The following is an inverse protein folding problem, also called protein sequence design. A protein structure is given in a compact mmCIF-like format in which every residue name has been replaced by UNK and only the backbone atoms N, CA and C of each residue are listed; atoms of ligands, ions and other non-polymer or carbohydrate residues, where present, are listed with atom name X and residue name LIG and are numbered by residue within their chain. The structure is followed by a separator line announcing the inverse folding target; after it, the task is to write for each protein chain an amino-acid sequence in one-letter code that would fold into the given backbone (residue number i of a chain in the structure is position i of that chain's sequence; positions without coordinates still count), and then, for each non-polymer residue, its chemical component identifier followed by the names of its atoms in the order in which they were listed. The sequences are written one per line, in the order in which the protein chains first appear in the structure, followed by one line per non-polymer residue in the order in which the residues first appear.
data_IF_284395547705
#
_entry.id   IF_284395547705
#
_cell.length_a   1.000
_cell.length_b   1.000
_cell.length_c   1.000
_cell.angle_alpha   90.00
_cell.angle_beta   90.00
_cell.angle_gamma   90.00
#
_symmetry.space_group_name_H-M   'P 1'
#
loop_
_entity.id
_entity.type
_entity.pdbx_description
1 polymer ?
#
# COMPACT_ATOMS: atom_id res chain seq x y z
N UNK A 1 -25.36 20.12 -1.36
CA UNK A 1 -24.36 19.37 -0.44
C UNK A 1 -24.54 17.59 -0.04
N UNK A 2 -24.28 17.37 -1.25
CA UNK A 2 -24.35 15.26 -1.46
C UNK A 2 -23.59 15.40 -0.41
N UNK A 3 -23.83 14.57 0.14
CA UNK A 3 -22.83 13.15 1.47
C UNK A 3 -22.80 12.11 0.50
N UNK A 4 -21.56 12.50 0.33
CA UNK A 4 -20.55 11.26 -0.21
C UNK A 4 -21.16 10.16 1.15
N UNK A 5 -21.20 8.61 0.29
CA UNK A 5 -21.80 7.60 1.29
C UNK A 5 -20.53 6.84 1.28
N UNK A 6 -20.04 6.34 2.17
CA UNK A 6 -18.98 5.15 2.07
C UNK A 6 -19.28 4.06 1.44
N UNK A 7 -18.22 3.51 0.19
CA UNK A 7 -18.64 2.46 -0.62
C UNK A 7 -17.90 1.35 0.46
N UNK A 8 -18.05 1.14 1.39
CA UNK A 8 -17.80 0.33 2.41
C UNK A 8 -18.85 -0.77 2.70
N UNK A 9 -19.41 -2.01 2.43
CA UNK A 9 -20.07 -2.66 2.43
C UNK A 9 -21.12 -2.49 3.65
N UNK A 10 -22.29 -3.05 3.88
CA UNK A 10 -23.10 -2.39 4.96
C UNK A 10 -22.83 -3.33 6.20
N UNK A 11 -22.07 -4.79 6.25
CA UNK A 11 -22.30 -5.57 7.06
C UNK A 11 -21.08 -5.36 7.90
N UNK A 12 -20.06 -4.24 6.94
CA UNK A 12 -18.72 -3.37 8.09
C UNK A 12 -18.84 -2.42 8.67
N UNK A 13 -19.84 -1.77 8.36
CA UNK A 13 -20.71 -0.27 8.97
C UNK A 13 -21.57 -0.55 10.10
N UNK A 14 -21.78 -1.95 10.17
CA UNK A 14 -22.38 -2.16 11.55
C UNK A 14 -21.88 -2.59 12.61
N UNK A 15 -20.84 -3.65 11.79
CA UNK A 15 -19.95 -3.84 13.23
C UNK A 15 -18.80 -3.15 13.47
N UNK A 16 -18.24 -1.96 12.58
CA UNK A 16 -17.07 -0.95 12.82
C UNK A 16 -17.43 0.34 12.22
N UNK A 17 -17.31 1.16 13.60
CA UNK A 17 -17.35 3.03 13.16
C UNK A 17 -16.25 2.91 11.66
N UNK A 18 -16.72 3.83 10.90
CA UNK A 18 -15.80 4.28 9.76
C UNK A 18 -13.93 4.32 10.37
N UNK A 19 -13.88 5.16 10.86
CA UNK A 19 -12.41 5.20 11.79
C UNK A 19 -11.95 3.47 11.88
N UNK A 20 -13.02 2.17 12.89
CA UNK A 20 -12.55 0.81 13.30
C UNK A 20 -12.31 0.13 11.96
N UNK A 21 -13.16 0.38 11.31
CA UNK A 21 -13.01 -0.54 9.86
C UNK A 21 -11.69 -0.11 8.77
N UNK A 22 -11.19 1.11 8.82
CA UNK A 22 -10.32 1.85 8.66
C UNK A 22 -8.89 1.27 8.52
N UNK A 23 -8.73 1.41 10.12
CA UNK A 23 -7.68 0.40 11.08
C UNK A 23 -7.16 -0.79 10.31
N UNK A 24 -8.36 -1.30 11.27
CA UNK A 24 -9.24 -3.08 10.45
C UNK A 24 -8.17 -3.40 9.39
N UNK A 25 -8.63 -3.18 8.26
CA UNK A 25 -8.58 -3.01 6.74
C UNK A 25 -6.59 -2.88 6.47
N UNK A 26 -6.02 -1.78 6.88
CA UNK A 26 -4.70 -1.76 6.66
C UNK A 26 -4.03 -2.97 7.78
N UNK A 27 -4.30 -2.83 8.87
CA UNK A 27 -3.65 -4.19 9.66
C UNK A 27 -3.96 -5.22 8.97
N UNK A 28 -4.91 -5.77 8.49
CA UNK A 28 -5.04 -7.01 7.65
C UNK A 28 -3.98 -6.86 6.39
N UNK A 29 -3.87 -5.79 5.26
CA UNK A 29 -3.53 -5.93 4.14
C UNK A 29 -1.76 -5.93 4.50
N UNK A 30 -1.30 -5.58 5.87
CA UNK A 30 -0.26 -5.41 6.26
C UNK A 30 0.49 -6.72 6.49
N UNK A 31 -0.23 -7.30 6.93
CA UNK A 31 -0.11 -9.04 7.71
C UNK A 31 -0.13 -9.80 6.27
N UNK A 32 -0.89 -9.52 5.72
CA UNK A 32 -0.91 -10.29 4.02
C UNK A 32 0.34 -10.01 3.13
N UNK A 33 1.00 -8.78 3.31
CA UNK A 33 1.76 -8.34 2.52
C UNK A 33 3.23 -8.50 3.28
N UNK A 34 3.10 -8.96 4.67
CA UNK A 34 4.06 -8.61 5.84
C UNK A 34 5.08 -10.42 5.53
N UNK A 35 4.04 -11.38 5.27
CA UNK A 35 4.69 -12.65 4.91
C UNK A 35 5.29 -12.66 3.59
N UNK A 36 4.78 -12.31 2.41
CA UNK A 36 5.80 -12.52 1.32
C UNK A 36 6.97 -11.48 1.72
N UNK A 37 6.48 -10.57 2.14
CA UNK A 37 7.90 -9.52 2.06
C UNK A 37 9.08 -9.98 3.14
N UNK A 38 8.82 -11.09 4.47
CA UNK A 38 9.54 -11.72 4.66
C UNK A 38 10.19 -12.50 4.80
N UNK A 39 9.23 -13.66 3.23
CA UNK A 39 10.07 -14.40 2.75
C UNK A 39 10.98 -13.85 1.59
N UNK A 40 10.72 -13.05 1.23
CA UNK A 40 12.03 -12.15 -0.06
C UNK A 40 13.16 -11.59 0.63
N UNK A 41 12.93 -11.39 2.07
CA UNK A 41 14.11 -10.80 2.64
C UNK A 41 14.86 -11.67 3.88
N UNK A 42 13.74 -12.92 3.86
CA UNK A 42 14.70 -13.89 4.72
C UNK A 42 14.93 -12.91 6.18
N UNK A 43 14.13 -12.11 6.16
CA UNK A 43 14.10 -11.35 7.86
C UNK A 43 12.74 -10.77 7.92
N UNK A 44 12.69 -10.79 9.69
CA UNK A 44 11.25 -9.87 9.89
C UNK A 44 11.33 -8.30 10.06
N UNK A 45 12.06 -7.87 10.12
CA UNK A 45 12.38 -6.92 10.14
C UNK A 45 13.80 -6.11 9.52
N UNK A 46 13.37 -5.48 8.59
CA UNK A 46 14.50 -4.88 7.57
C UNK A 46 14.92 -3.77 6.60
N UNK A 47 15.13 -3.14 6.19
CA UNK A 47 14.89 -2.02 5.03
C UNK A 47 14.34 -2.95 3.83
N UNK A 48 15.11 -3.87 3.36
CA UNK A 48 14.76 -4.83 2.62
C UNK A 48 13.44 -5.27 2.33
N UNK A 49 12.97 -5.94 3.47
CA UNK A 49 11.51 -6.34 4.13
C UNK A 49 9.85 -5.09 4.00
N UNK A 50 10.70 -3.83 4.43
CA UNK A 50 9.99 -2.65 4.29
C UNK A 50 9.77 -2.76 3.16
N UNK A 51 10.87 -2.66 2.00
CA UNK A 51 10.97 -2.27 0.34
C UNK A 51 9.89 -3.13 0.11
N UNK A 52 10.18 -4.71 0.22
CA UNK A 52 9.22 -5.24 -0.30
C UNK A 52 7.56 -5.25 0.55
N UNK A 53 7.48 -4.77 1.47
CA UNK A 53 5.90 -4.43 1.90
C UNK A 53 5.41 -3.37 0.89
N UNK A 54 5.95 -2.50 0.63
CA UNK A 54 5.70 -1.26 0.12
C UNK A 54 5.49 -1.26 -1.71
N UNK A 55 6.14 -2.30 -1.99
CA UNK A 55 6.36 -2.82 -3.24
C UNK A 55 5.10 -4.28 -3.49
N UNK A 56 4.86 -4.77 -2.56
CA UNK A 56 3.79 -5.68 -2.87
C UNK A 56 2.36 -4.86 -2.76
N UNK A 57 2.40 -3.88 -1.82
CA UNK A 57 1.19 -3.23 -1.92
C UNK A 57 0.61 -2.48 -2.88
N UNK A 58 1.63 -1.72 -3.55
CA UNK A 58 1.41 -1.14 -4.83
C UNK A 58 1.19 -1.42 -5.93
N UNK A 59 1.98 -3.01 -6.13
CA UNK A 59 1.81 -3.84 -7.26
C UNK A 59 0.28 -4.54 -6.99
N UNK A 60 -0.27 -4.98 -6.25
CA UNK A 60 -1.57 -4.95 -5.67
C UNK A 60 -2.61 -4.19 -6.18
N UNK A 61 -2.44 -2.76 -5.87
CA UNK A 61 -3.38 -2.06 -5.89
C UNK A 61 -3.53 -1.67 -6.90
N UNK A 62 -1.84 -1.48 -8.14
CA UNK A 62 -2.41 -1.00 -9.58
C UNK A 62 -3.24 -2.52 -10.32
N UNK A 63 -2.45 -3.94 -9.98
CA UNK A 63 -3.29 -5.20 -10.29
C UNK A 63 -5.09 -5.29 -10.47
N UNK A 64 -5.05 -4.41 -9.07
CA UNK A 64 -6.75 -4.53 -9.25
C UNK A 64 -7.39 -3.33 -10.53
N UNK A 65 -7.04 -2.54 -10.47
CA UNK A 65 -7.27 -1.55 -12.12
C UNK A 65 -7.58 -2.11 -13.07
N UNK A 66 -5.91 -2.65 -13.42
CA UNK A 66 -5.72 -3.32 -14.67
C UNK A 66 -6.68 -4.33 -14.91
N UNK A 67 -6.87 -5.31 -13.97
CA UNK A 67 -8.44 -6.55 -13.65
C UNK A 67 -9.65 -5.82 -13.87
N UNK A 68 -10.00 -5.33 -13.36
CA UNK A 68 -11.16 -4.10 -13.40
C UNK A 68 -11.39 -3.45 -14.45
N UNK A 69 -9.83 -3.36 -15.18
CA UNK A 69 -10.04 -1.85 -16.52
C UNK A 69 -10.31 -0.64 -16.09
N UNK A 70 -10.33 -0.19 -15.67
CA UNK A 70 -10.89 1.39 -14.63
C UNK A 70 -9.24 1.99 -14.38
N UNK A 71 -9.48 3.10 -14.79
CA UNK A 71 -8.97 3.69 -13.55
C UNK A 71 -8.24 4.24 -12.56
N UNK A 72 -7.35 4.56 -11.60
CA UNK A 72 -7.52 4.10 -10.41
C UNK A 72 -8.80 5.42 -9.72
N UNK A 73 -8.91 4.40 -8.50
CA UNK A 73 -10.32 4.64 -7.54
C UNK A 73 -9.96 4.29 -6.53
N UNK A 74 -10.98 5.08 -5.31
CA UNK A 74 -11.06 5.18 -4.30
C UNK A 74 -11.75 3.88 -4.00
N UNK A 75 -11.58 3.24 -3.17
CA UNK A 75 -12.23 1.92 -3.02
C UNK A 75 -13.15 2.02 -1.50
N UNK A 76 -12.16 3.27 -0.84
CA UNK A 76 -12.37 3.41 0.44
C UNK A 76 -11.93 4.72 0.66
N UNK A 77 -12.88 5.46 1.78
CA UNK A 77 -12.54 7.12 1.76
C UNK A 77 -11.18 7.31 1.78
N UNK A 78 -9.72 6.60 2.20
CA UNK A 78 -8.73 6.91 3.04
C UNK A 78 -7.82 6.30 1.72
N UNK A 79 -8.02 6.17 0.47
CA UNK A 79 -7.37 5.81 -0.42
C UNK A 79 -7.47 7.20 -1.48
N UNK A 80 -6.50 8.27 -1.01
CA UNK A 80 -6.91 9.86 -2.03
C UNK A 80 -6.33 9.58 -3.27
N UNK A 81 -7.63 9.38 -3.95
CA UNK A 81 -7.04 9.26 -5.57
C UNK A 81 -7.38 11.04 -5.93
N UNK A 82 -6.80 11.52 -6.91
CA UNK A 82 -7.05 12.95 -7.10
C UNK A 82 -7.00 12.81 -8.69
N UNK A 83 -8.05 13.13 -9.23
CA UNK A 83 -8.09 13.05 -10.96
C UNK A 83 -7.60 11.89 -11.55
N UNK A 84 -7.94 10.50 -10.85
CA UNK A 84 -7.42 9.35 -11.17
C UNK A 84 -5.91 8.94 -10.73
N UNK A 85 -5.29 10.09 -9.91
CA UNK A 85 -4.38 9.77 -9.71
C UNK A 85 -4.10 8.93 -7.90
N UNK A 86 -3.64 7.90 -7.63
CA UNK A 86 -3.74 7.58 -6.23
C UNK A 86 -2.26 8.00 -5.96
N UNK A 87 -2.55 8.76 -4.53
CA UNK A 87 -1.88 9.49 -3.85
C UNK A 87 -0.67 8.55 -3.45
N UNK A 88 -1.51 7.83 -1.94
CA UNK A 88 -0.45 7.08 -1.66
C UNK A 88 0.46 6.34 -2.24
N UNK A 89 0.23 5.67 -3.32
CA UNK A 89 1.47 4.68 -4.09
C UNK A 89 2.05 5.62 -4.93
N UNK A 90 1.89 6.88 -5.55
CA UNK A 90 2.94 8.06 -5.82
C UNK A 90 4.00 8.16 -4.58
N UNK A 91 3.35 8.71 -3.09
CA UNK A 91 4.57 8.56 -1.91
C UNK A 91 4.75 6.86 -2.13
N UNK A 92 4.48 5.75 -2.07
CA UNK A 92 5.30 4.73 -2.10
C UNK A 92 6.22 4.62 -2.90
N UNK A 93 5.89 4.72 -4.14
CA UNK A 93 7.10 4.72 -5.25
C UNK A 93 7.77 5.41 -4.91
N UNK A 94 7.58 6.91 -4.56
CA UNK A 94 9.09 7.88 -4.03
C UNK A 94 9.75 7.12 -2.92
N UNK A 95 9.10 6.82 -1.95
CA UNK A 95 9.46 5.86 -0.84
C UNK A 95 10.85 4.61 -1.17
N UNK A 96 10.15 4.02 -2.42
CA UNK A 96 10.67 2.51 -2.66
C UNK A 96 12.01 3.25 -3.29
N UNK A 97 11.92 4.68 -4.56
CA UNK A 97 12.91 5.07 -5.00
C UNK A 97 14.18 5.33 -4.37
N UNK A 98 13.65 6.01 -3.35
CA UNK A 98 15.15 6.36 -2.59
C UNK A 98 15.37 5.72 -1.21
N UNK A 99 14.84 4.88 -1.05
CA UNK A 99 15.71 3.31 -0.50
C UNK A 99 16.57 2.81 -1.26
N UNK A 100 15.61 2.47 -2.53
CA UNK A 100 16.80 1.68 -3.08
C UNK A 100 18.04 2.24 -4.09
N UNK A 101 17.78 3.86 -4.05
CA UNK A 101 19.23 4.51 -4.27
C UNK A 101 20.27 4.31 -2.77
N UNK A 102 19.52 4.63 -1.56
CA UNK A 102 20.50 4.33 -0.45
C UNK A 102 20.85 3.14 -0.31
N UNK A 103 20.41 1.77 -0.49
CA UNK A 103 20.95 0.46 -0.82
C UNK A 103 21.83 0.14 -1.22
N UNK A 104 21.82 0.66 -2.90
CA UNK A 104 22.71 0.77 -4.15
C UNK A 104 23.94 1.70 -3.96
N UNK A 105 23.92 2.89 -2.71
CA UNK A 105 24.99 3.55 -2.43
C UNK A 105 25.64 2.94 -1.62
N UNK A 106 25.14 2.10 -0.17
CA UNK A 106 25.97 1.41 0.38
C UNK A 106 26.35 -0.25 0.23
N UNK A 107 25.93 -0.51 -1.20
CA UNK A 107 26.90 -1.70 -1.65
C UNK A 107 27.58 -1.16 -2.68
N UNK A 108 27.67 0.26 -3.15
CA UNK A 108 29.04 0.83 -3.46
C UNK A 108 29.82 1.14 -2.71
N UNK A 109 30.05 1.76 -1.68
CA UNK A 109 30.71 2.04 -0.72
C UNK A 109 31.16 0.56 0.07
N UNK A 110 30.49 -0.19 0.51
CA UNK A 110 31.34 -1.61 0.82
C UNK A 110 32.46 -2.21 -0.70
N UNK A 111 32.19 -2.18 -1.37
CA UNK A 111 33.09 -2.78 -2.64
C UNK A 111 34.71 -1.63 -2.22
N UNK A 112 34.83 -0.73 -1.88
CA UNK A 112 35.77 -0.19 -1.81
C UNK A 112 36.76 -0.40 -0.38
#
# INVERSE_FOLDING_TARGET
MTTLSPHSPEWMKSLFTTTVSLYFYRVIYILIFAFPSYLASGKLLSIETVWYLIYGSIVEDVMYWIIDLRLPFSWAWFYPVYFGIPIDDVIGVIILAVIYMFVKQKSKAGMR
#
